data_IF_259842946865
#
_entry.id   IF_259842946865
#
_cell.length_a   1.000
_cell.length_b   1.000
_cell.length_c   1.000
_cell.angle_alpha   90.00
_cell.angle_beta   90.00
_cell.angle_gamma   90.00
#
_symmetry.space_group_name_H-M   'P 1'
#
loop_
_entity.id
_entity.type
_entity.pdbx_description
1 polymer ?
#
# COMPACT_ATOMS: atom_id res chain seq x y z
N UNK A 1 -4.58 -9.66 -19.92
CA UNK A 1 -4.60 -9.57 -19.69
C UNK A 1 -3.82 -9.28 -19.95
N UNK A 2 -3.86 -9.15 -19.59
CA UNK A 2 -3.00 -9.24 -19.52
C UNK A 2 -2.28 -9.11 -18.69
N UNK A 3 -2.12 -8.86 -19.09
CA UNK A 3 -0.98 -8.43 -18.96
C UNK A 3 -0.36 -7.59 -18.79
N UNK A 4 -0.45 -7.90 -18.78
CA UNK A 4 0.05 -7.07 -19.18
C UNK A 4 0.70 -6.92 -18.49
N UNK A 5 1.02 -6.98 -18.38
CA UNK A 5 1.03 -6.29 -17.92
C UNK A 5 1.80 -6.17 -17.85
N UNK A 6 2.56 -5.92 -17.77
CA UNK A 6 3.12 -5.90 -17.70
C UNK A 6 4.08 -5.53 -18.02
N UNK A 7 3.98 -5.24 -18.70
CA UNK A 7 4.82 -4.55 -18.68
C UNK A 7 4.67 -3.29 -18.20
N UNK A 8 4.62 -3.69 -16.56
CA UNK A 8 4.96 -2.07 -16.19
C UNK A 8 6.11 -1.82 -16.04
N UNK A 9 6.29 -0.42 -16.47
CA UNK A 9 7.63 0.52 -16.55
C UNK A 9 8.03 0.50 -15.18
N UNK A 10 9.57 0.23 -15.55
CA UNK A 10 10.35 0.36 -14.10
C UNK A 10 9.94 1.43 -13.42
N UNK A 11 10.21 2.62 -13.95
CA UNK A 11 9.71 4.16 -13.14
C UNK A 11 8.57 4.13 -12.95
N UNK A 12 7.36 3.27 -12.50
CA UNK A 12 5.97 2.73 -12.04
C UNK A 12 6.48 1.54 -10.63
N UNK A 13 7.02 1.07 -10.87
CA UNK A 13 7.79 0.35 -9.91
C UNK A 13 8.44 1.05 -8.95
N UNK A 14 9.21 2.06 -9.26
CA UNK A 14 10.60 2.60 -8.23
C UNK A 14 10.02 3.72 -7.74
N UNK A 15 8.23 3.99 -8.04
CA UNK A 15 7.75 4.81 -7.67
C UNK A 15 6.67 4.32 -6.23
N UNK A 16 6.84 3.01 -5.97
CA UNK A 16 6.20 2.49 -5.03
C UNK A 16 6.67 2.39 -3.63
N UNK A 17 5.80 2.27 -2.69
CA UNK A 17 6.39 1.69 -1.03
C UNK A 17 5.67 0.56 -0.93
N UNK A 18 6.39 -0.07 0.28
CA UNK A 18 5.30 -1.13 0.68
C UNK A 18 6.02 -1.34 2.22
N UNK A 19 5.00 -1.43 3.09
CA UNK A 19 5.03 -1.45 4.29
C UNK A 19 4.07 -2.35 5.18
N UNK A 20 4.44 -2.82 6.22
CA UNK A 20 3.91 -3.71 7.14
C UNK A 20 2.90 -3.10 7.90
N UNK A 21 1.80 -3.67 8.23
CA UNK A 21 0.96 -2.86 9.30
C UNK A 21 0.35 -3.66 10.83
N UNK A 22 0.02 -3.20 11.56
CA UNK A 22 -0.36 -3.73 12.59
C UNK A 22 -1.10 -4.65 12.57
N UNK A 23 -1.55 -4.74 11.09
CA UNK A 23 -3.25 -5.16 11.32
C UNK A 23 -3.38 -6.23 10.28
N UNK A 24 -3.89 -7.02 9.94
CA UNK A 24 -4.81 -7.94 8.96
C UNK A 24 -5.35 -8.11 8.36
N UNK A 25 -6.34 -7.17 8.87
CA UNK A 25 -8.14 -7.18 8.02
C UNK A 25 -7.98 -6.38 7.07
N UNK A 26 -7.83 -6.95 5.83
CA UNK A 26 -8.11 -5.96 4.54
C UNK A 26 -9.19 -5.14 4.15
N UNK A 27 -10.43 -5.67 5.20
CA UNK A 27 -11.51 -4.65 4.69
C UNK A 27 -11.34 -3.72 5.32
N UNK A 28 -10.99 -3.82 6.69
CA UNK A 28 -10.87 -2.50 7.78
C UNK A 28 -10.13 -1.68 6.79
N UNK A 29 -8.67 -2.47 6.45
CA UNK A 29 -7.65 -1.15 5.71
C UNK A 29 -8.05 -0.75 4.97
N UNK A 30 -9.25 -0.90 3.90
CA UNK A 30 -9.11 -0.24 2.52
C UNK A 30 -10.73 0.39 3.35
N UNK A 31 -11.58 0.50 4.06
CA UNK A 31 -12.08 1.14 4.57
C UNK A 31 -11.38 2.40 4.71
N UNK A 32 -10.55 2.05 6.01
CA UNK A 32 -9.79 3.17 6.77
C UNK A 32 -9.22 4.15 5.40
N UNK A 33 -8.67 3.90 4.53
CA UNK A 33 -8.43 4.63 3.43
C UNK A 33 -8.92 4.78 2.70
N UNK A 34 -10.30 4.90 2.51
CA UNK A 34 -10.99 5.17 1.63
C UNK A 34 -12.39 6.10 1.84
N UNK A 35 -12.02 5.84 3.30
CA UNK A 35 -13.17 6.82 4.61
C UNK A 35 -12.39 8.38 4.47
N UNK A 36 -11.13 7.95 4.36
CA UNK A 36 -10.08 9.57 4.75
C UNK A 36 -10.18 9.91 3.46
N UNK A 37 -9.61 9.22 2.26
CA UNK A 37 -8.93 10.16 1.35
C UNK A 37 -9.71 10.08 -0.16
N UNK A 38 -11.24 9.52 0.15
CA UNK A 38 -12.09 9.16 -1.00
C UNK A 38 -11.97 8.21 -2.45
N UNK A 39 -12.87 8.25 -3.04
CA UNK A 39 -12.63 6.87 -4.30
C UNK A 39 -11.37 7.84 -4.87
N UNK A 40 -11.32 8.93 -5.40
CA UNK A 40 -10.19 9.27 -5.88
C UNK A 40 -9.18 9.49 -6.09
N UNK A 41 -9.01 9.35 -4.37
CA UNK A 41 -7.32 9.51 -3.30
C UNK A 41 -7.36 7.82 -3.28
N UNK A 42 -8.35 7.23 -2.94
CA UNK A 42 -8.00 5.57 -3.17
C UNK A 42 -7.29 5.37 -4.53
N UNK A 43 -8.35 5.67 -5.49
CA UNK A 43 -7.88 5.36 -6.56
C UNK A 43 -6.35 5.49 -7.29
N UNK A 44 -6.10 7.12 -6.91
CA UNK A 44 -4.81 7.29 -7.33
C UNK A 44 -3.80 7.09 -6.71
N UNK A 45 -4.00 7.00 -5.46
CA UNK A 45 -2.38 5.78 -4.66
C UNK A 45 -2.38 4.52 -5.11
N UNK A 46 -3.18 4.09 -6.19
CA UNK A 46 -2.72 2.60 -6.90
C UNK A 46 -2.36 1.51 -5.13
N UNK A 47 -3.38 1.80 -3.82
CA UNK A 47 -3.17 0.66 -3.08
C UNK A 47 -3.27 -0.52 -3.55
N UNK A 48 -2.43 -1.27 -2.98
CA UNK A 48 -3.01 -2.56 -3.06
C UNK A 48 -2.58 -3.57 -2.15
N UNK A 49 -3.05 -4.66 -1.54
CA UNK A 49 -2.51 -5.77 -1.00
C UNK A 49 -1.53 -6.85 -1.63
N UNK A 50 -0.33 -7.27 -0.93
CA UNK A 50 0.56 -8.08 -1.51
C UNK A 50 1.01 -9.25 0.04
N UNK A 51 0.65 -10.43 -0.70
CA UNK A 51 1.35 -11.08 -0.03
C UNK A 51 2.77 -12.07 -0.04
N UNK A 52 3.13 -11.93 1.12
CA UNK A 52 4.74 -12.83 1.52
C UNK A 52 4.73 -13.23 2.66
N UNK A 53 5.23 -13.87 2.23
CA UNK A 53 5.65 -15.41 3.59
C UNK A 53 4.73 -15.41 4.66
N UNK A 54 3.34 -15.52 3.71
CA UNK A 54 2.28 -15.68 5.05
C UNK A 54 2.11 -14.28 5.36
N UNK A 55 2.22 -12.72 5.43
CA UNK A 55 2.24 -11.81 6.15
C UNK A 55 1.29 -10.99 4.77
N UNK A 56 0.78 -9.80 5.29
CA UNK A 56 -0.27 -9.13 4.14
C UNK A 56 0.75 -7.56 4.18
N UNK A 57 1.13 -7.40 2.98
CA UNK A 57 1.87 -6.00 2.95
C UNK A 57 1.15 -5.29 1.79
N UNK A 58 0.45 -4.06 2.54
CA UNK A 58 0.53 -2.98 1.63
C UNK A 58 1.32 -2.04 1.05
N UNK A 59 0.67 -1.80 -0.29
CA UNK A 59 1.84 -0.86 -1.24
C UNK A 59 1.04 0.08 -1.49
N UNK A 60 1.45 1.32 -2.15
CA UNK A 60 0.98 2.61 -2.84
C UNK A 60 1.91 3.21 -3.56
N UNK A 61 1.61 4.08 -4.31
CA UNK A 61 2.74 5.01 -4.86
C UNK A 61 2.75 6.20 -3.68
N UNK A 62 4.29 6.03 -3.83
CA UNK A 62 5.40 7.21 -3.33
C UNK A 62 4.70 8.04 -3.16
N UNK A 63 3.63 9.07 -3.57
CA UNK A 63 3.67 10.37 -3.39
C UNK A 63 2.33 10.34 -2.48
N UNK A 64 1.86 9.30 -2.39
CA UNK A 64 0.25 8.86 -2.05
C UNK A 64 0.69 8.21 -0.33
N UNK A 65 2.15 7.91 0.10
CA UNK A 65 2.10 7.09 1.06
C UNK A 65 1.58 7.73 2.73
N UNK A 66 2.13 9.64 2.37
CA UNK A 66 1.44 10.33 3.74
C UNK A 66 0.05 10.10 3.70
N UNK A 67 -0.49 9.95 2.70
CA UNK A 67 -1.78 10.38 2.71
C UNK A 67 -2.43 9.00 3.48
N UNK A 68 -1.99 7.61 2.63
CA UNK A 68 -2.59 6.43 2.67
C UNK A 68 -1.88 6.40 4.87
N UNK A 69 -0.96 6.98 5.28
CA UNK A 69 -0.38 6.83 6.41
C UNK A 69 -1.55 7.25 7.57
N UNK A 70 -1.68 8.72 6.87
CA UNK A 70 -2.61 9.19 7.71
C UNK A 70 -4.18 8.56 7.62
N UNK A 71 -4.36 8.27 7.03
CA UNK A 71 -5.89 7.67 6.59
C UNK A 71 -5.86 6.13 7.88
N UNK A 72 -4.65 5.84 7.66
CA UNK A 72 -4.45 4.23 8.82
C UNK A 72 -3.68 4.88 10.56
N UNK A 73 -3.43 5.68 10.19
CA UNK A 73 -3.40 6.30 11.68
C UNK A 73 -4.72 6.69 12.84
N UNK A 74 -5.56 7.48 11.60
CA UNK A 74 -6.42 7.60 12.42
C UNK A 74 -7.83 6.61 12.48
N UNK A 75 -7.01 5.34 11.75
CA UNK A 75 -8.26 4.57 12.28
C UNK A 75 -7.35 3.39 13.42
N UNK A 76 -6.26 3.65 14.01
CA UNK A 76 -5.52 3.20 14.65
C UNK A 76 -4.96 2.04 14.33
N UNK A 77 -4.26 1.97 13.05
CA UNK A 77 -3.54 0.92 12.57
C UNK A 77 -2.65 2.06 12.07
N UNK A 78 -1.11 1.32 12.79
CA UNK A 78 0.25 1.73 12.46
C UNK A 78 0.57 0.95 11.50
N UNK A 79 1.88 1.64 10.79
CA UNK A 79 2.53 1.43 10.04
C UNK A 79 4.15 0.79 10.55
N UNK A 80 4.30 -0.18 10.26
CA UNK A 80 5.36 -0.61 11.25
C UNK A 80 6.72 -0.52 10.39
N UNK A 81 7.31 -0.17 9.20
CA UNK A 81 8.04 -0.37 8.18
C UNK A 81 7.83 0.15 7.15
N UNK A 82 8.43 0.82 6.43
CA UNK A 82 7.86 0.82 5.20
C UNK A 82 9.49 0.77 4.06
N UNK A 83 9.38 0.30 3.25
CA UNK A 83 10.22 -0.10 2.44
C UNK A 83 10.11 0.16 0.66
N UNK A 84 11.17 1.05 -0.13
CA UNK A 84 10.71 0.84 -1.61
C UNK A 84 10.67 -0.88 -2.62
N UNK A 85 10.69 -1.87 -1.68
CA UNK A 85 11.09 -3.21 -2.09
C UNK A 85 10.29 -4.13 -0.94
N UNK A 86 10.05 -5.06 -1.61
CA UNK A 86 9.29 -6.44 -0.86
C UNK A 86 10.31 -7.00 0.06
N UNK A 87 11.59 -7.07 -0.60
CA UNK A 87 12.75 -7.85 0.02
C UNK A 87 13.32 -6.90 0.53
N UNK A 88 13.33 -5.50 0.73
CA UNK A 88 13.21 -4.47 2.06
C UNK A 88 13.14 -4.46 3.40
N UNK A 89 11.53 -5.59 3.17
CA UNK A 89 10.65 -5.33 4.32
C UNK A 89 11.06 -6.19 5.22
N UNK A 90 11.89 -7.36 4.55
CA UNK A 90 12.67 -8.57 5.31
C UNK A 90 13.41 -8.60 5.58
N UNK A 91 14.27 -7.27 5.73
CA UNK A 91 15.82 -7.19 6.48
C UNK A 91 15.82 -6.77 7.60
#
# INVERSE_FOLDING_TARGET
MKQKKLKLKSSAKDNRRYFYMNSDDRAKIEKAILDYIGILGFSKSAFMFVEADGKIIGSCLRESLENVRASLAFAKIKIQKVSGTIAGLNR
#
